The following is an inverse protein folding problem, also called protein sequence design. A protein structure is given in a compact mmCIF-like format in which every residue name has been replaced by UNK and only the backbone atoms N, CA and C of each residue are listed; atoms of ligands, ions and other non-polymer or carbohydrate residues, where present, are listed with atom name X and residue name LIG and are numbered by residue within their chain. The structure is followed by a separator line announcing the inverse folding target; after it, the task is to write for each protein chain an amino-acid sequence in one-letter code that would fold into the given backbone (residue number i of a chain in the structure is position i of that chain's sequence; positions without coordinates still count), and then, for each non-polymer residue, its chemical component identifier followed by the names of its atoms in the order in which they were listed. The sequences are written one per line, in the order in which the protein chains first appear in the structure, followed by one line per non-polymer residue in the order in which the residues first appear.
data_IF_436913299058
#
_entry.id   IF_436913299058
#
_cell.length_a   1.000
_cell.length_b   1.000
_cell.length_c   1.000
_cell.angle_alpha   90.00
_cell.angle_beta   90.00
_cell.angle_gamma   90.00
#
_symmetry.space_group_name_H-M   'P 1'
#
loop_
_entity.id
_entity.type
_entity.pdbx_description
1 polymer ?
#
# COMPACT_ATOMS: atom_id res chain seq x y z
N UNK A 1 54.42 -27.81 -8.86
CA UNK A 1 53.12 -28.49 -8.37
C UNK A 1 51.81 -27.83 -8.06
N UNK A 2 50.99 -26.41 -8.88
CA UNK A 2 49.80 -25.78 -8.42
C UNK A 2 48.71 -26.79 -8.21
N UNK A 3 47.87 -26.84 -6.85
CA UNK A 3 46.64 -27.45 -6.75
C UNK A 3 45.92 -26.77 -7.17
N UNK A 4 45.12 -27.37 -8.12
CA UNK A 4 43.77 -26.57 -8.52
C UNK A 4 42.66 -26.04 -7.75
N UNK A 5 42.52 -24.84 -7.10
CA UNK A 5 41.38 -24.53 -5.87
C UNK A 5 40.44 -24.81 -6.93
N UNK A 6 39.28 -26.26 -5.52
CA UNK A 6 38.22 -26.56 -6.13
C UNK A 6 37.07 -25.09 -5.58
N UNK A 7 36.91 -24.07 -6.31
CA UNK A 7 36.09 -23.24 -6.90
C UNK A 7 34.42 -24.10 -6.76
N UNK A 8 34.14 -24.66 -5.91
CA UNK A 8 32.80 -25.18 -6.08
C UNK A 8 31.70 -24.42 -5.44
N UNK A 9 31.20 -23.76 -6.24
CA UNK A 9 30.08 -22.40 -5.51
C UNK A 9 28.98 -23.49 -6.17
N UNK A 10 28.45 -23.72 -4.63
CA UNK A 10 27.39 -24.00 -5.23
C UNK A 10 26.20 -23.42 -5.71
N UNK A 11 25.60 -23.93 -7.11
CA UNK A 11 24.30 -23.25 -7.83
C UNK A 11 23.87 -22.74 -7.08
N UNK A 12 23.04 -21.17 -7.48
CA UNK A 12 21.67 -21.21 -6.51
C UNK A 12 20.27 -22.11 -6.09
N UNK A 13 20.28 -22.46 -5.05
CA UNK A 13 19.15 -22.95 -4.98
C UNK A 13 18.35 -22.66 -5.43
N UNK A 14 17.66 -23.79 -6.62
CA UNK A 14 16.74 -23.88 -7.57
C UNK A 14 15.33 -23.79 -6.36
N UNK A 15 14.48 -22.98 -6.81
CA UNK A 15 12.71 -23.52 -6.15
C UNK A 15 12.59 -24.73 -5.99
N UNK A 16 12.44 -25.15 -4.74
CA UNK A 16 11.66 -26.07 -4.62
C UNK A 16 10.38 -26.23 -4.88
N UNK A 17 9.81 -27.82 -6.03
CA UNK A 17 8.40 -27.58 -6.49
C UNK A 17 7.61 -27.83 -5.12
N UNK A 18 7.74 -27.18 -4.22
CA UNK A 18 7.01 -27.77 -3.16
C UNK A 18 5.53 -27.75 -2.85
N UNK A 19 4.90 -29.57 -3.05
CA UNK A 19 3.66 -29.75 -3.33
C UNK A 19 2.55 -28.90 -2.28
N UNK A 20 1.80 -27.92 -2.37
CA UNK A 20 1.11 -27.54 -1.59
C UNK A 20 0.39 -29.13 -0.84
N UNK A 21 0.38 -29.05 0.70
CA UNK A 21 -0.10 -30.35 1.30
C UNK A 21 -1.66 -29.66 1.67
N UNK A 22 -2.24 -31.05 2.00
CA UNK A 22 -3.54 -30.81 2.46
C UNK A 22 -4.44 -29.45 3.08
N UNK A 23 -3.95 -28.97 3.71
CA UNK A 23 -4.01 -27.75 4.41
C UNK A 23 -2.97 -26.08 4.07
N UNK A 24 -2.41 -26.48 2.90
CA UNK A 24 -2.06 -25.65 2.43
C UNK A 24 -3.13 -24.52 0.84
N UNK A 25 -4.53 -25.41 1.01
CA UNK A 25 -5.80 -24.97 0.31
C UNK A 25 -5.93 -23.78 0.82
N UNK A 26 -5.52 -22.61 0.43
CA UNK A 26 -6.21 -21.15 0.83
C UNK A 26 -4.91 -20.59 1.75
N UNK A 27 -3.66 -20.65 1.77
CA UNK A 27 -2.59 -20.30 2.81
C UNK A 27 -2.05 -18.96 1.55
N UNK A 28 -2.28 -19.00 -0.17
CA UNK A 28 -2.06 -18.01 -1.02
C UNK A 28 -3.54 -17.09 -0.91
N UNK A 29 -4.32 -17.43 -0.98
CA UNK A 29 -5.92 -16.30 -0.60
C UNK A 29 -5.76 -15.91 0.48
N UNK A 30 -4.87 -16.08 1.94
CA UNK A 30 -5.52 -14.94 3.22
C UNK A 30 -4.76 -14.04 2.89
N UNK A 31 -5.59 -13.04 3.21
CA UNK A 31 -5.76 -11.49 2.88
C UNK A 31 -3.88 -11.09 3.62
N UNK A 32 -2.94 -11.24 2.84
CA UNK A 32 -1.65 -10.46 3.41
C UNK A 32 -1.35 -8.76 3.77
N UNK A 33 -0.93 -8.79 5.25
CA UNK A 33 -1.09 -7.09 5.14
C UNK A 33 0.39 -6.76 4.41
N UNK A 34 -0.87 -5.37 3.15
CA UNK A 34 0.28 -5.20 2.46
C UNK A 34 1.08 -4.09 3.16
N UNK A 35 2.35 -4.05 2.83
CA UNK A 35 3.50 -2.84 3.46
C UNK A 35 3.43 -1.84 3.02
N UNK A 36 2.61 -0.76 4.19
CA UNK A 36 1.90 0.78 3.74
C UNK A 36 3.24 1.19 3.26
N UNK A 37 2.95 1.66 2.45
CA UNK A 37 3.81 2.53 1.56
C UNK A 37 4.32 3.94 2.50
N UNK A 38 4.78 4.87 2.46
CA UNK A 38 4.77 6.42 2.42
C UNK A 38 3.98 7.27 1.80
N UNK A 39 3.68 6.66 0.51
CA UNK A 39 3.32 6.88 -0.84
C UNK A 39 1.35 6.41 -0.42
N UNK A 40 1.32 5.81 0.08
CA UNK A 40 -0.22 5.48 0.53
C UNK A 40 -0.95 6.62 1.26
N UNK A 41 0.03 6.99 2.29
CA UNK A 41 -0.38 7.83 3.04
C UNK A 41 -0.11 9.40 2.48
N UNK A 42 0.32 9.90 1.86
CA UNK A 42 0.33 10.91 0.55
C UNK A 42 -0.71 11.26 -0.04
N UNK A 43 -1.52 9.88 -0.34
CA UNK A 43 -2.80 10.06 -1.64
C UNK A 43 -4.28 9.97 -0.16
N UNK A 44 -4.12 9.63 0.92
CA UNK A 44 -4.88 9.75 1.85
C UNK A 44 -5.42 11.37 2.21
N UNK A 45 -3.66 11.88 2.60
CA UNK A 45 -3.95 13.40 2.54
C UNK A 45 -4.67 14.06 1.98
N UNK A 46 -3.96 13.76 0.31
CA UNK A 46 -4.65 14.83 -1.01
C UNK A 46 -6.39 14.83 -0.87
N UNK A 47 -6.59 13.61 -0.31
CA UNK A 47 -8.01 13.54 -0.70
C UNK A 47 -9.11 14.05 0.83
N UNK A 48 -8.64 13.79 1.77
CA UNK A 48 -8.91 14.36 3.06
C UNK A 48 -8.79 16.23 2.76
N UNK A 49 -7.77 16.50 2.63
CA UNK A 49 -7.36 17.90 1.77
C UNK A 49 -8.03 18.75 0.83
N UNK A 50 -8.99 17.43 0.35
CA UNK A 50 -9.96 18.25 -0.31
C UNK A 50 -11.61 18.33 -0.20
N UNK A 51 -11.43 17.10 0.44
CA UNK A 51 -12.64 17.29 0.78
C UNK A 51 -12.96 18.08 1.99
N UNK A 52 -12.33 18.86 3.31
CA UNK A 52 -12.03 19.33 4.26
C UNK A 52 -12.03 21.12 3.42
N UNK A 53 -11.41 21.08 2.04
CA UNK A 53 -11.85 22.46 1.40
C UNK A 53 -13.55 22.80 0.46
N UNK A 54 -13.98 21.22 0.43
CA UNK A 54 -14.73 21.58 -0.16
C UNK A 54 -16.19 22.04 0.67
N UNK A 55 -16.15 20.85 1.90
CA UNK A 55 -16.93 21.54 3.28
C UNK A 55 -16.80 22.82 3.75
N UNK A 56 -15.53 23.50 3.51
CA UNK A 56 -15.03 25.02 4.14
C UNK A 56 -15.12 25.95 2.96
N UNK A 57 -15.55 25.61 1.75
CA UNK A 57 -16.65 26.62 0.34
C UNK A 57 -17.75 26.62 1.04
N UNK A 58 -18.13 24.99 0.60
CA UNK A 58 -20.04 25.21 1.40
C UNK A 58 -20.13 25.96 2.38
N UNK A 59 -19.59 25.95 3.80
CA UNK A 59 -19.86 26.74 4.60
C UNK A 59 -19.67 27.54 4.41
N UNK A 60 -18.76 28.29 3.84
CA UNK A 60 -18.72 30.11 3.18
C UNK A 60 -19.48 30.42 2.62
N UNK A 61 -20.22 29.26 1.79
CA UNK A 61 -21.42 29.95 0.44
C UNK A 61 -22.54 30.33 1.47
N UNK A 62 -23.08 29.54 2.20
CA UNK A 62 -24.28 28.95 3.21
C UNK A 62 -24.15 30.42 4.23
N UNK A 63 -23.04 30.99 4.80
CA UNK A 63 -22.91 31.90 5.63
C UNK A 63 -23.17 33.16 5.30
N UNK A 64 -22.65 33.45 3.47
CA UNK A 64 -22.54 34.28 3.32
C UNK A 64 -24.41 35.00 2.48
N UNK A 65 -24.52 33.89 1.85
CA UNK A 65 -26.27 33.68 1.81
C UNK A 65 -27.27 34.12 2.89
N UNK A 66 -26.89 33.56 4.31
CA UNK A 66 -27.35 33.81 5.62
C UNK A 66 -27.22 35.07 6.03
N UNK A 67 -25.91 35.74 5.74
CA UNK A 67 -25.85 37.39 6.20
C UNK A 67 -26.29 38.29 5.09
N UNK A 68 -26.65 37.76 3.80
CA UNK A 68 -27.21 38.96 2.62
C UNK A 68 -28.82 38.68 3.42
N UNK A 69 -29.39 37.36 3.16
CA UNK A 69 -30.68 37.40 3.62
C UNK A 69 -31.21 37.25 5.08
N UNK A 70 -30.33 38.55 5.67
CA UNK A 70 -30.60 38.82 7.40
C UNK A 70 -30.50 40.46 7.07
N UNK A 71 -30.04 40.98 5.81
CA UNK A 71 -29.44 42.56 5.66
C UNK A 71 -30.73 43.01 4.34
#
# INVERSE_FOLDING_TARGET
MTKPDADMKDPPSRPRDVRAGPGDAGASDRPVHREETPQDRRDGNRATRLFLWLVGVGFITVFVLNIVALV
#
